data_IF_471217360146
#
_entry.id   IF_471217360146
#
_cell.length_a   1.000
_cell.length_b   1.000
_cell.length_c   1.000
_cell.angle_alpha   90.00
_cell.angle_beta   90.00
_cell.angle_gamma   90.00
#
_symmetry.space_group_name_H-M   'P 1'
#
loop_
_entity.id
_entity.type
_entity.pdbx_description
1 polymer ?
#
# COMPACT_ATOMS: atom_id res chain seq x y z
N UNK A 1 18.73 11.00 -1.88
CA UNK A 1 18.34 9.26 -2.19
C UNK A 1 16.96 8.58 -2.08
N UNK A 2 15.86 9.42 -0.97
CA UNK A 2 15.07 8.88 -0.78
C UNK A 2 13.87 9.13 -2.42
N UNK A 3 14.53 9.96 -2.72
CA UNK A 3 13.86 10.51 -3.80
C UNK A 3 13.46 9.89 -5.16
N UNK A 4 14.91 9.01 -5.36
CA UNK A 4 14.70 8.25 -6.47
C UNK A 4 13.90 6.91 -6.66
N UNK A 5 13.93 6.71 -5.36
CA UNK A 5 13.16 5.68 -4.64
C UNK A 5 11.53 5.83 -5.23
N UNK A 6 11.24 6.90 -4.58
CA UNK A 6 10.13 6.95 -4.59
C UNK A 6 9.81 7.80 -6.17
N UNK A 7 10.65 8.18 -6.85
CA UNK A 7 10.78 8.28 -8.62
C UNK A 7 9.97 6.96 -8.86
N UNK A 8 10.63 6.16 -8.94
CA UNK A 8 11.27 4.78 -9.78
C UNK A 8 9.74 4.00 -9.01
N UNK A 9 9.57 4.09 -7.90
CA UNK A 9 8.55 3.24 -7.11
C UNK A 9 7.10 2.97 -7.75
N UNK A 10 5.99 1.82 -8.06
CA UNK A 10 5.23 1.90 -8.06
C UNK A 10 4.04 1.58 -7.94
N UNK A 11 4.50 1.48 -6.25
CA UNK A 11 3.61 1.90 -5.21
C UNK A 11 3.69 1.45 -3.82
N UNK A 12 3.17 2.04 -3.24
CA UNK A 12 3.72 2.65 -1.56
C UNK A 12 3.17 2.01 -0.34
N UNK A 13 3.74 1.31 0.86
CA UNK A 13 3.46 0.60 1.89
C UNK A 13 4.11 1.96 2.87
N UNK A 14 2.73 2.82 3.57
CA UNK A 14 3.02 3.59 4.24
C UNK A 14 2.80 3.16 5.91
N UNK A 15 3.59 2.57 6.54
CA UNK A 15 3.69 1.77 7.72
C UNK A 15 3.86 2.78 8.76
N UNK A 16 2.42 2.35 10.17
CA UNK A 16 3.01 3.19 11.46
C UNK A 16 3.00 1.86 12.41
N UNK A 17 3.45 2.28 13.57
CA UNK A 17 3.33 1.17 14.57
C UNK A 17 2.66 1.86 15.68
N UNK A 18 1.19 0.88 15.73
CA UNK A 18 0.01 0.97 16.84
C UNK A 18 0.42 1.38 18.12
N UNK A 19 1.55 0.88 18.36
CA UNK A 19 2.08 1.51 19.98
C UNK A 19 2.70 3.45 19.90
N UNK A 20 2.98 3.86 18.59
CA UNK A 20 3.53 5.05 18.56
C UNK A 20 2.94 6.05 17.70
N UNK A 21 2.25 7.32 18.64
CA UNK A 21 1.17 8.18 17.99
C UNK A 21 2.60 8.65 16.51
N UNK A 22 4.07 9.17 17.48
CA UNK A 22 4.79 9.88 16.36
C UNK A 22 4.67 9.51 15.21
N UNK A 23 5.00 7.85 15.12
CA UNK A 23 4.82 7.31 13.77
C UNK A 23 3.73 7.23 12.77
N UNK A 24 2.99 7.47 13.48
CA UNK A 24 1.57 8.09 12.89
C UNK A 24 1.42 9.11 12.04
N UNK A 25 1.88 10.17 13.13
CA UNK A 25 1.76 11.64 12.65
C UNK A 25 2.50 11.58 11.43
N UNK A 26 3.67 10.62 11.52
CA UNK A 26 5.03 11.22 10.43
C UNK A 26 3.93 10.72 8.97
N UNK A 27 2.96 10.13 8.71
CA UNK A 27 2.41 9.24 7.66
C UNK A 27 2.04 10.50 6.60
N UNK A 28 1.86 11.42 7.52
CA UNK A 28 1.12 12.38 6.32
C UNK A 28 1.93 13.41 6.12
N UNK A 29 3.06 13.63 6.08
CA UNK A 29 4.07 14.07 5.62
C UNK A 29 5.00 13.30 4.76
N UNK A 30 4.97 12.01 4.38
CA UNK A 30 5.51 10.62 3.74
C UNK A 30 4.94 10.94 2.87
N UNK A 31 3.28 11.02 2.66
CA UNK A 31 2.76 10.82 1.81
C UNK A 31 2.97 12.34 0.76
N UNK A 32 2.55 13.16 1.66
CA UNK A 32 3.09 14.44 0.74
C UNK A 32 4.25 14.47 0.03
N UNK A 33 5.51 13.77 0.82
CA UNK A 33 6.27 13.91 -0.03
C UNK A 33 6.31 12.78 -1.48
N UNK A 34 5.37 11.63 -1.18
CA UNK A 34 5.30 10.92 -2.48
C UNK A 34 4.44 11.49 -3.42
N UNK A 35 3.33 12.61 -2.88
CA UNK A 35 2.87 12.91 -4.27
C UNK A 35 3.44 14.22 -4.71
N UNK A 36 4.40 15.00 -4.02
CA UNK A 36 5.24 16.07 -4.53
C UNK A 36 6.19 15.46 -5.54
N UNK A 37 7.06 13.51 -5.42
CA UNK A 37 7.57 13.55 -6.32
C UNK A 37 7.24 12.43 -7.56
N UNK A 38 6.24 12.09 -7.03
CA UNK A 38 5.69 11.61 -7.93
C UNK A 38 4.78 12.46 -9.23
N UNK A 39 3.77 13.27 -9.06
CA UNK A 39 3.48 14.60 -9.97
C UNK A 39 2.27 13.79 -10.31
N UNK A 40 1.49 12.67 -9.97
CA UNK A 40 0.49 11.99 -10.28
C UNK A 40 -0.71 12.25 -9.10
N UNK A 41 -2.16 11.98 -9.58
CA UNK A 41 -3.07 12.10 -8.14
C UNK A 41 -3.50 11.24 -7.98
N UNK A 42 -2.89 10.23 -8.36
CA UNK A 42 -3.76 8.39 -7.78
C UNK A 42 -2.29 7.79 -7.60
N UNK A 43 -1.84 7.83 -6.95
CA UNK A 43 -0.49 6.96 -6.71
C UNK A 43 -0.93 5.91 -5.98
N UNK A 44 -0.87 4.14 -6.29
CA UNK A 44 -1.18 3.19 -5.84
C UNK A 44 -0.16 3.11 -3.85
N UNK A 45 -1.31 3.16 -3.31
CA UNK A 45 -0.17 3.36 -1.51
C UNK A 45 -1.69 2.57 -0.62
N UNK A 46 -1.10 2.19 0.62
CA UNK A 46 -1.73 1.65 1.20
C UNK A 46 -0.99 1.76 2.40
N UNK A 47 -1.88 2.25 3.91
CA UNK A 47 -1.90 2.33 5.16
C UNK A 47 -2.04 1.43 5.67
N UNK A 48 -0.36 1.55 6.47
CA UNK A 48 -0.68 -0.24 7.50
C UNK A 48 -0.10 -0.01 8.77
N UNK A 49 -1.31 -0.30 9.89
CA UNK A 49 -0.81 0.16 11.30
C UNK A 49 -0.26 -1.44 11.69
N UNK A 50 1.17 -1.65 11.93
CA UNK A 50 1.65 -2.62 12.57
C UNK A 50 2.10 -3.09 13.53
N UNK A 51 2.08 -4.20 14.31
CA UNK A 51 2.45 -4.43 15.60
C UNK A 51 0.85 -4.68 16.29
N UNK A 52 0.03 -4.98 15.30
CA UNK A 52 -1.01 -4.78 15.74
C UNK A 52 -1.52 -6.02 16.89
N UNK A 53 -0.45 -7.08 17.30
CA UNK A 53 -0.61 -8.42 18.16
C UNK A 53 -0.44 -6.92 19.60
N UNK A 54 0.56 -6.50 19.87
CA UNK A 54 0.27 -5.39 20.81
C UNK A 54 -0.84 -4.31 21.31
N UNK A 55 -1.92 -5.39 21.45
CA UNK A 55 -2.92 -4.58 21.92
C UNK A 55 -2.76 -3.87 23.10
N UNK A 56 -2.13 -4.14 24.38
CA UNK A 56 -2.38 -3.45 25.94
C UNK A 56 -1.69 -2.28 25.32
N UNK A 57 -0.36 -1.95 24.88
CA UNK A 57 0.50 -0.85 24.18
C UNK A 57 0.17 -0.51 23.34
N UNK A 58 -1.32 -0.33 22.96
CA UNK A 58 -1.57 0.50 21.77
C UNK A 58 -2.84 2.01 21.95
N UNK A 59 -1.66 2.60 21.38
CA UNK A 59 -1.82 4.09 21.23
C UNK A 59 -2.77 5.05 20.74
N UNK A 60 -2.87 4.15 18.92
CA UNK A 60 -3.34 4.28 18.34
C UNK A 60 -4.83 3.85 17.61
N UNK A 61 -5.97 3.93 17.56
CA UNK A 61 -6.67 3.28 17.15
C UNK A 61 -6.93 3.15 15.90
N UNK A 62 -7.85 1.82 15.49
CA UNK A 62 -8.30 0.79 14.42
C UNK A 62 -8.78 2.62 13.53
N UNK A 63 -9.85 3.21 13.98
CA UNK A 63 -10.50 4.10 13.42
C UNK A 63 -9.92 5.07 13.05
N UNK A 64 -8.65 5.86 13.99
CA UNK A 64 -7.83 7.06 13.36
C UNK A 64 -7.48 6.46 11.98
N UNK A 65 -6.49 5.00 12.04
CA UNK A 65 -6.26 4.56 11.17
C UNK A 65 -7.09 4.95 9.87
N UNK A 66 -7.91 4.62 10.00
CA UNK A 66 -9.28 4.50 8.88
C UNK A 66 -9.60 5.69 8.23
N UNK A 67 -9.98 7.14 9.47
CA UNK A 67 -10.33 8.09 9.09
C UNK A 67 -8.82 8.47 8.18
N UNK A 68 -7.67 8.75 8.39
CA UNK A 68 -6.43 9.26 7.91
C UNK A 68 -6.44 8.46 6.52
N UNK A 69 -6.91 7.14 6.69
CA UNK A 69 -6.69 6.53 5.23
C UNK A 69 -8.15 7.10 4.32
N UNK A 70 -9.06 7.68 4.63
CA UNK A 70 -10.28 8.11 3.82
C UNK A 70 -9.80 9.40 3.16
N UNK A 71 -8.99 9.97 4.51
CA UNK A 71 -8.95 11.63 4.07
C UNK A 71 -7.47 11.52 2.81
N UNK A 72 -6.10 10.48 3.01
CA UNK A 72 -5.40 10.36 2.10
C UNK A 72 -6.15 9.72 0.57
N UNK A 73 -7.27 8.84 0.13
CA UNK A 73 -8.07 8.44 -1.00
C UNK A 73 -7.16 7.09 -0.54
N UNK A 74 -6.97 6.45 0.32
CA UNK A 74 -6.31 5.14 0.07
C UNK A 74 -6.68 3.69 1.29
N UNK A 75 -6.02 2.79 0.66
CA UNK A 75 -6.32 1.36 1.21
C UNK A 75 -5.78 1.30 2.89
N UNK A 76 -6.81 0.76 3.92
CA UNK A 76 -5.74 0.79 5.09
C UNK A 76 -6.01 -0.80 5.56
N UNK A 77 -4.61 -1.36 6.18
CA UNK A 77 -4.85 -2.62 6.79
C UNK A 77 -3.95 -2.71 8.45
N UNK A 78 -4.38 -2.88 9.21
CA UNK A 78 -3.96 -4.05 10.13
C UNK A 78 -2.98 -4.99 10.05
N UNK A 79 -1.69 -4.97 10.52
CA UNK A 79 -0.79 -5.91 10.49
C UNK A 79 0.02 -6.59 11.59
N UNK A 80 0.45 -7.99 12.13
CA UNK A 80 2.07 -8.17 12.49
C UNK A 80 2.60 -8.98 12.04
N UNK A 81 3.88 -8.65 11.76
CA UNK A 81 5.25 -8.75 11.14
C UNK A 81 5.49 -9.68 11.94
N UNK A 82 5.36 -10.37 13.60
CA UNK A 82 5.37 -10.95 14.48
C UNK A 82 4.61 -12.09 14.73
N UNK A 83 3.46 -12.07 14.69
CA UNK A 83 2.37 -12.97 14.57
C UNK A 83 2.16 -13.61 12.69
N UNK A 84 2.58 -12.75 11.73
CA UNK A 84 2.51 -12.77 10.66
C UNK A 84 0.91 -12.87 10.12
N UNK A 85 0.46 -11.45 10.75
CA UNK A 85 -0.76 -11.24 10.63
C UNK A 85 -1.04 -10.46 9.03
N UNK A 86 -1.69 -10.75 8.42
CA UNK A 86 -2.47 -9.71 7.07
C UNK A 86 -0.83 -9.39 6.48
N UNK A 87 0.19 -9.78 6.67
CA UNK A 87 1.33 -9.15 5.97
C UNK A 87 1.46 -9.17 4.07
N UNK A 88 0.89 -11.06 3.92
CA UNK A 88 0.54 -10.96 2.69
C UNK A 88 -0.34 -10.40 1.95
N UNK A 89 -1.38 -9.93 2.56
CA UNK A 89 -2.62 -9.24 2.27
C UNK A 89 -2.54 -8.14 1.75
N UNK A 90 -1.46 -7.23 2.50
CA UNK A 90 -1.01 -5.92 2.41
C UNK A 90 -0.65 -6.02 0.78
N UNK A 91 0.53 -6.72 0.70
CA UNK A 91 1.12 -6.86 -0.93
C UNK A 91 0.06 -7.22 -2.23
N UNK A 92 -0.26 -8.23 -1.39
CA UNK A 92 -1.60 -8.51 -2.94
C UNK A 92 -2.56 -7.40 -3.27
N UNK A 93 -2.96 -6.84 -1.80
CA UNK A 93 -3.95 -5.60 -2.21
C UNK A 93 -2.83 -4.38 -3.06
N UNK A 94 -1.55 -3.87 -2.81
CA UNK A 94 -0.68 -3.21 -3.28
C UNK A 94 -0.65 -3.43 -4.96
N UNK A 95 -0.41 -4.77 -5.00
CA UNK A 95 0.08 -4.84 -6.52
C UNK A 95 -0.95 -5.32 -7.39
N UNK A 96 -2.40 -5.47 -6.69
CA UNK A 96 -3.83 -5.53 -7.45
C UNK A 96 -3.75 -4.05 -8.17
N UNK A 97 -3.52 -3.41 -6.68
CA UNK A 97 -3.77 -1.37 -7.00
C UNK A 97 -2.89 -1.07 -8.13
N UNK A 98 -1.63 -1.40 -8.16
CA UNK A 98 -0.64 -1.17 -9.17
C UNK A 98 -1.15 -1.54 -10.54
N UNK A 99 -1.48 -2.93 -10.27
CA UNK A 99 -2.07 -3.74 -12.21
C UNK A 99 -2.50 -3.38 -12.33
N UNK A 100 -3.83 -2.55 -12.08
CA UNK A 100 -5.38 -1.85 -12.37
C UNK A 100 -5.06 -0.41 -12.83
N UNK A 101 -3.60 0.16 -12.69
CA UNK A 101 -3.19 1.16 -13.28
C UNK A 101 -2.54 1.06 -14.72
N UNK A 102 -1.65 0.10 -14.26
CA UNK A 102 -0.99 -0.55 -15.57
C UNK A 102 -2.42 -1.03 -17.05
N UNK A 103 -2.22 -0.58 -18.40
CA UNK A 103 -2.54 -0.91 -19.09
C UNK A 103 -2.35 -2.42 -19.41
N UNK A 104 -3.25 -3.35 -19.48
CA UNK A 104 -2.76 -5.25 -19.48
C UNK A 104 -2.34 -5.05 -20.90
N UNK A 105 -1.28 -5.50 -20.37
CA UNK A 105 -0.40 -6.12 -22.24
C UNK A 105 -1.10 -7.15 -22.52
N UNK A 106 -1.97 -7.38 -23.45
CA UNK A 106 -2.87 -8.25 -24.07
C UNK A 106 -1.95 -9.11 -24.68
N UNK A 107 -1.86 -10.53 -24.02
CA UNK A 107 -1.08 -11.62 -24.43
C UNK A 107 -1.88 -12.33 -25.41
N UNK A 108 -1.46 -11.77 -26.93
CA UNK A 108 -1.98 -12.35 -27.49
C UNK A 108 -1.79 -13.53 -28.19
N UNK A 109 -2.83 -14.40 -27.12
CA UNK A 109 -3.29 -15.92 -27.55
C UNK A 109 -3.54 -16.06 -29.21
N UNK A 110 -1.99 -16.68 -29.32
CA UNK A 110 -2.01 -17.26 -30.56
C UNK A 110 -2.84 -18.37 -30.63
N UNK A 111 -3.80 -18.39 -31.31
CA UNK A 111 -4.83 -19.40 -31.72
C UNK A 111 -3.85 -20.22 -32.40
N UNK A 112 -3.19 -20.93 -32.21
CA UNK A 112 -2.77 -22.72 -33.51
C UNK A 112 -4.16 -23.45 -33.71
N UNK A 113 -4.66 -22.65 -34.77
CA UNK A 113 -5.63 -23.85 -35.88
C UNK A 113 -4.61 -24.95 -35.60
N UNK A 114 -5.19 -26.11 -34.93
CA UNK A 114 -4.94 -27.40 -35.97
C UNK A 114 -5.91 -27.58 -36.75
N UNK A 115 -5.97 -27.78 -37.87
CA UNK A 115 -6.41 -28.56 -39.29
C UNK A 115 -6.58 -30.08 -38.57
N UNK A 116 -7.17 -30.78 -38.46
CA UNK A 116 -7.42 -32.33 -38.50
C UNK A 116 -7.51 -32.75 -39.48
N UNK A 117 -6.48 -33.28 -40.68
CA UNK A 117 -6.64 -33.75 -42.14
C UNK A 117 -7.32 -35.11 -41.73
#
# INVERSE_FOLDING_TARGET
MRDLYIKNGQGFVLCYSVTSQSSFNDLQGLHEQIQRVKDVSNVPLIIVGNKCDLADERVVCREQGHALSRQLNCSFMETSAKAKINVNEIFFDLVRQINKQMPQVKQKTSKRKCLIL
#
